data_IF_762768209747
#
_entry.id   IF_762768209747
#
_cell.length_a   1.000
_cell.length_b   1.000
_cell.length_c   1.000
_cell.angle_alpha   90.00
_cell.angle_beta   90.00
_cell.angle_gamma   90.00
#
_symmetry.space_group_name_H-M   'P 1'
#
loop_
_entity.id
_entity.type
_entity.pdbx_description
1 polymer ?
#
# COMPACT_ATOMS: atom_id res chain seq x y z
N UNK A 1 17.47 -21.76 -0.57
CA UNK A 1 16.69 -22.86 -0.81
C UNK A 1 14.91 -22.74 -1.30
N UNK A 2 14.78 -23.58 -2.49
CA UNK A 2 13.45 -23.27 -3.15
C UNK A 2 12.65 -23.52 -2.55
N UNK A 3 11.63 -22.56 -1.39
CA UNK A 3 10.02 -23.11 -1.11
C UNK A 3 9.44 -23.14 -2.36
N UNK A 4 9.01 -24.66 -2.53
CA UNK A 4 7.41 -24.35 -3.39
C UNK A 4 6.50 -24.26 -2.76
N UNK A 5 6.05 -22.80 -3.44
CA UNK A 5 4.33 -22.36 -3.46
C UNK A 5 3.42 -23.44 -3.58
N UNK A 6 2.69 -24.54 -2.53
CA UNK A 6 1.83 -25.23 -2.67
C UNK A 6 0.25 -24.47 -1.96
N UNK A 7 -0.54 -24.04 -3.32
CA UNK A 7 -1.36 -23.83 -2.91
C UNK A 7 -2.61 -24.75 -4.02
N UNK A 8 -2.81 -26.07 -2.81
CA UNK A 8 -4.16 -26.88 -4.11
C UNK A 8 -3.73 -28.33 -3.84
N UNK A 9 -2.60 -28.85 -2.53
CA UNK A 9 -2.27 -30.30 -2.29
C UNK A 9 -3.94 -31.08 -2.03
N UNK A 10 -5.03 -30.08 -1.38
CA UNK A 10 -6.35 -30.96 -0.70
C UNK A 10 -7.49 -31.20 -1.37
N UNK A 11 -7.26 -30.37 -2.66
CA UNK A 11 -8.54 -30.42 -3.91
C UNK A 11 -8.06 -31.25 -5.32
N UNK A 12 -6.77 -31.95 -5.28
CA UNK A 12 -6.27 -32.71 -6.62
C UNK A 12 -6.54 -31.65 -8.04
N UNK A 13 -6.10 -30.48 -7.84
CA UNK A 13 -5.85 -29.16 -8.99
C UNK A 13 -4.82 -29.53 -9.77
N UNK A 14 -5.09 -30.02 -11.21
CA UNK A 14 -4.86 -30.04 -12.36
C UNK A 14 -4.25 -28.71 -12.80
N UNK A 15 -5.22 -27.87 -12.62
CA UNK A 15 -4.91 -26.44 -12.64
C UNK A 15 -4.21 -25.27 -12.15
N UNK A 16 -3.32 -24.31 -12.63
CA UNK A 16 -3.18 -23.45 -12.19
C UNK A 16 -3.85 -22.74 -11.42
N UNK A 17 -3.32 -22.03 -9.60
CA UNK A 17 -4.70 -21.23 -9.05
C UNK A 17 -4.49 -20.17 -9.72
N UNK A 18 -6.14 -19.59 -9.96
CA UNK A 18 -6.63 -18.07 -10.60
C UNK A 18 -6.58 -17.17 -9.32
N UNK A 19 -5.83 -16.06 -9.87
CA UNK A 19 -5.80 -15.04 -8.60
C UNK A 19 -6.58 -13.51 -9.46
N UNK A 20 -7.07 -13.06 -8.74
CA UNK A 20 -8.39 -12.02 -8.85
C UNK A 20 -7.64 -11.05 -8.35
N UNK A 21 -7.01 -10.11 -8.98
CA UNK A 21 -6.13 -8.60 -8.60
C UNK A 21 -7.16 -7.40 -8.89
N UNK A 22 -7.61 -7.06 -7.49
CA UNK A 22 -8.17 -5.51 -7.87
C UNK A 22 -7.36 -4.41 -7.80
N UNK A 23 -7.85 -2.92 -8.28
CA UNK A 23 -6.91 -1.71 -8.56
C UNK A 23 -5.94 -2.20 -9.14
N UNK A 24 -5.57 -3.11 -10.14
CA UNK A 24 -4.77 -3.36 -11.66
C UNK A 24 -3.88 -2.36 -12.24
N UNK A 25 -5.03 -1.57 -12.36
CA UNK A 25 -4.83 -0.17 -12.62
C UNK A 25 -4.11 0.91 -11.55
N UNK A 26 -4.01 1.09 -10.92
CA UNK A 26 -3.74 1.86 -9.55
C UNK A 26 -1.72 1.55 -9.13
N UNK A 27 -1.62 2.40 -8.08
CA UNK A 27 -0.28 2.48 -7.97
C UNK A 27 0.01 1.21 -7.46
N UNK A 28 -0.02 0.68 -6.57
CA UNK A 28 0.08 -0.68 -5.59
C UNK A 28 -0.69 -1.90 -6.65
N UNK A 29 -1.70 -2.14 -6.78
CA UNK A 29 -2.53 -3.46 -7.81
C UNK A 29 -1.72 -3.21 -8.78
N UNK A 30 -1.03 -2.16 -9.98
CA UNK A 30 -0.27 -2.46 -10.70
C UNK A 30 1.10 -3.25 -10.46
N UNK A 31 1.85 -2.51 -9.64
CA UNK A 31 2.89 -3.60 -9.05
C UNK A 31 2.91 -4.79 -8.64
N UNK A 32 1.41 -4.95 -8.11
CA UNK A 32 0.56 -6.63 -7.44
C UNK A 32 0.95 -7.28 -9.18
N UNK A 33 0.27 -6.82 -10.01
CA UNK A 33 -0.05 -7.37 -11.18
C UNK A 33 1.01 -7.58 -12.26
N UNK A 34 1.74 -6.42 -12.00
CA UNK A 34 3.74 -6.95 -12.30
C UNK A 34 4.28 -7.91 -11.66
N UNK A 35 4.28 -8.03 -10.90
CA UNK A 35 4.94 -9.07 -9.83
C UNK A 35 4.89 -10.20 -10.58
N UNK A 36 3.27 -10.63 -10.72
CA UNK A 36 2.75 -11.93 -11.18
C UNK A 36 3.00 -12.36 -12.20
N UNK A 37 3.34 -11.14 -12.96
CA UNK A 37 3.81 -12.09 -14.42
C UNK A 37 5.38 -11.83 -14.36
N UNK A 38 6.24 -12.02 -13.94
CA UNK A 38 7.70 -11.94 -13.31
C UNK A 38 8.37 -13.64 -13.82
N UNK A 39 9.33 -13.54 -15.04
CA UNK A 39 10.01 -14.81 -14.95
C UNK A 39 10.22 -15.01 -13.13
N UNK A 40 10.13 -16.39 -13.12
CA UNK A 40 10.72 -16.87 -11.56
C UNK A 40 10.19 -17.56 -11.13
N UNK A 41 8.82 -17.77 -10.62
CA UNK A 41 7.97 -18.80 -10.50
C UNK A 41 7.59 -19.98 -11.03
N UNK A 42 8.25 -20.96 -9.71
CA UNK A 42 8.02 -22.54 -10.38
C UNK A 42 6.40 -22.62 -11.08
N UNK A 43 5.60 -21.85 -10.61
CA UNK A 43 4.24 -22.22 -10.77
C UNK A 43 3.78 -21.33 -11.47
N UNK A 44 3.05 -21.38 -12.72
CA UNK A 44 2.34 -20.67 -13.99
C UNK A 44 0.80 -20.37 -12.91
N UNK A 45 0.48 -18.78 -13.04
CA UNK A 45 -1.02 -18.58 -12.14
C UNK A 45 -1.49 -18.02 -13.53
N UNK A 46 -3.15 -18.35 -12.74
CA UNK A 46 -3.76 -17.57 -14.03
C UNK A 46 -4.59 -16.30 -13.40
N UNK A 47 -4.19 -14.76 -14.32
CA UNK A 47 -4.24 -13.52 -13.08
C UNK A 47 -5.49 -13.35 -14.08
N UNK A 48 -6.63 -12.87 -13.39
CA UNK A 48 -7.74 -12.65 -13.62
C UNK A 48 -7.21 -10.66 -12.83
N UNK A 49 -7.73 -9.54 -13.55
CA UNK A 49 -7.74 -8.33 -12.94
C UNK A 49 -9.74 -7.72 -13.47
N UNK A 50 -9.70 -7.21 -11.95
CA UNK A 50 -10.77 -6.32 -11.95
C UNK A 50 -10.61 -5.09 -12.20
N UNK A 51 -11.25 -4.68 -13.50
CA UNK A 51 -10.92 -3.23 -13.64
C UNK A 51 -12.65 -2.08 -14.17
N UNK A 52 -12.58 -1.18 -13.34
CA UNK A 52 -13.72 -0.24 -13.43
C UNK A 52 -13.27 0.18 -14.90
N UNK A 53 -12.75 0.36 -15.77
CA UNK A 53 -12.34 0.62 -17.47
C UNK A 53 -11.30 -0.08 -17.82
N UNK A 54 -11.31 -1.08 -18.22
CA UNK A 54 -10.83 -1.78 -19.40
C UNK A 54 -10.18 -1.05 -20.33
N UNK A 55 -10.14 -0.21 -20.75
CA UNK A 55 -9.64 0.75 -21.90
C UNK A 55 -7.90 0.32 -21.72
N UNK A 56 -7.01 0.19 -22.67
CA UNK A 56 -5.81 -0.22 -22.57
C UNK A 56 -5.22 -1.64 -21.74
N UNK A 57 -6.18 -2.55 -21.23
CA UNK A 57 -5.57 -3.55 -20.31
C UNK A 57 -5.10 -4.83 -21.60
N UNK A 58 -3.96 -4.78 -21.26
CA UNK A 58 -3.24 -6.03 -22.36
C UNK A 58 -4.08 -7.03 -22.98
N UNK A 59 -4.30 -7.23 -24.05
CA UNK A 59 -4.93 -8.42 -24.69
C UNK A 59 -4.83 -10.11 -24.20
N UNK A 60 -3.93 -9.94 -23.57
CA UNK A 60 -3.53 -11.12 -22.53
C UNK A 60 -4.00 -11.79 -21.49
N UNK A 61 -4.76 -10.91 -20.60
CA UNK A 61 -4.83 -10.53 -19.46
C UNK A 61 -6.22 -10.92 -19.18
N UNK A 62 -7.17 -12.54 -18.40
CA UNK A 62 -8.25 -12.19 -18.15
C UNK A 62 -8.33 -11.08 -17.38
N UNK A 63 -9.48 -10.14 -17.83
CA UNK A 63 -9.89 -8.76 -17.72
C UNK A 63 -11.50 -9.07 -17.18
N UNK A 64 -12.34 -8.51 -15.92
CA UNK A 64 -13.63 -8.56 -15.61
C UNK A 64 -13.80 -7.29 -15.67
N UNK A 65 -14.89 -6.40 -15.78
CA UNK A 65 -15.43 -5.21 -15.88
C UNK A 65 -16.32 -5.27 -14.64
N UNK A 66 -15.90 -4.66 -13.71
CA UNK A 66 -17.08 -4.07 -12.53
C UNK A 66 -16.32 -2.99 -11.72
N UNK A 67 -17.10 -2.32 -10.92
CA UNK A 67 -16.58 -1.22 -10.08
C UNK A 67 -17.26 -1.84 -8.66
N UNK A 68 -16.45 -1.16 -7.50
CA UNK A 68 -16.60 -1.18 -6.13
C UNK A 68 -17.57 -0.43 -6.10
N UNK A 69 -18.02 0.65 -6.70
CA UNK A 69 -19.05 1.50 -6.06
C UNK A 69 -20.71 0.82 -6.40
N UNK A 70 -20.57 -0.35 -7.63
CA UNK A 70 -21.74 -1.08 -8.13
C UNK A 70 -21.60 -2.50 -7.29
N UNK A 71 -22.03 -2.70 -6.44
CA UNK A 71 -22.45 -4.27 -5.93
C UNK A 71 -22.80 -4.94 -6.55
N UNK A 72 -23.77 -5.13 -8.14
CA UNK A 72 -24.70 -5.78 -8.56
C UNK A 72 -22.95 -5.95 -9.90
N UNK A 73 -22.06 -5.49 -10.09
CA UNK A 73 -21.65 -5.88 -11.16
C UNK A 73 -20.57 -6.72 -10.65
N UNK A 74 -20.44 -6.81 -9.24
CA UNK A 74 -19.37 -7.67 -8.62
C UNK A 74 -19.48 -9.18 -8.60
N UNK A 75 -20.82 -9.44 -9.39
CA UNK A 75 -21.59 -10.98 -9.09
C UNK A 75 -20.54 -11.66 -10.43
N UNK A 76 -20.14 -13.23 -10.10
CA UNK A 76 -19.57 -13.80 -10.75
C UNK A 76 -18.04 -13.61 -10.67
N UNK A 77 -17.52 -11.99 -10.72
CA UNK A 77 -16.07 -11.32 -10.34
C UNK A 77 -15.12 -13.00 -10.01
N UNK A 78 -15.68 -13.55 -9.16
CA UNK A 78 -14.62 -14.58 -7.99
C UNK A 78 -14.56 -16.10 -8.44
N UNK A 79 -15.96 -16.17 -9.55
CA UNK A 79 -16.35 -17.72 -10.07
C UNK A 79 -14.78 -18.43 -10.35
N UNK A 80 -14.63 -19.48 -9.80
CA UNK A 80 -13.08 -19.93 -10.34
C UNK A 80 -11.55 -19.46 -9.93
N UNK A 81 -12.26 -18.59 -9.10
CA UNK A 81 -10.67 -17.67 -8.21
C UNK A 81 -10.50 -18.31 -6.76
N UNK A 82 -9.15 -19.06 -6.79
CA UNK A 82 -8.28 -19.31 -5.46
C UNK A 82 -8.09 -18.18 -4.21
N UNK A 83 -7.25 -16.77 -4.86
CA UNK A 83 -6.92 -15.82 -4.19
C UNK A 83 -7.59 -14.45 -4.33
N UNK A 84 -7.97 -13.95 -3.90
CA UNK A 84 -8.20 -12.45 -4.13
C UNK A 84 -7.05 -11.34 -3.75
N UNK A 85 -6.77 -10.65 -4.02
CA UNK A 85 -5.52 -9.60 -3.94
C UNK A 85 -5.98 -8.07 -4.08
N UNK A 86 -6.82 -7.97 -3.04
CA UNK A 86 -7.69 -6.44 -3.14
C UNK A 86 -6.80 -5.23 -2.63
N UNK A 87 -6.33 -5.03 -4.00
CA UNK A 87 -5.62 -3.40 -4.09
C UNK A 87 -6.47 -2.59 -4.51
N UNK A 88 -7.33 -2.22 -4.49
CA UNK A 88 -8.60 -1.28 -5.17
C UNK A 88 -8.73 -0.56 -3.91
N UNK A 89 -8.44 0.77 -4.10
CA UNK A 89 -9.19 2.01 -2.92
C UNK A 89 -9.22 3.36 -3.25
N UNK A 90 -10.25 4.08 -3.18
CA UNK A 90 -10.30 5.66 -3.51
C UNK A 90 -9.68 6.42 -1.89
N UNK A 91 -8.59 7.46 -2.56
CA UNK A 91 -7.95 8.04 -1.74
C UNK A 91 -8.56 9.75 -1.98
N UNK A 92 -8.54 10.21 -1.11
CA UNK A 92 -9.49 11.38 -0.94
C UNK A 92 -10.27 11.84 0.06
N UNK A 93 -10.57 13.02 -0.05
CA UNK A 93 -11.51 13.71 1.15
C UNK A 93 -12.99 13.60 0.64
N UNK A 94 -13.50 13.00 -0.06
CA UNK A 94 -14.99 12.79 -0.25
C UNK A 94 -15.58 11.77 0.50
N UNK A 95 -16.02 11.48 1.85
CA UNK A 95 -16.45 10.48 2.49
C UNK A 95 -17.62 9.71 2.05
N UNK A 96 -18.10 10.15 0.83
CA UNK A 96 -19.21 9.44 0.47
C UNK A 96 -18.62 8.20 -0.39
N UNK A 97 -17.94 8.59 -1.31
CA UNK A 97 -16.82 8.29 -2.26
C UNK A 97 -15.90 6.96 -1.66
N UNK A 98 -15.68 7.40 -0.95
CA UNK A 98 -14.58 6.48 0.00
C UNK A 98 -15.06 5.37 0.82
N UNK A 99 -16.39 6.02 1.60
CA UNK A 99 -17.33 5.21 2.09
C UNK A 99 -17.76 4.18 1.05
N UNK A 100 -18.48 4.26 -0.37
CA UNK A 100 -19.28 3.52 -1.04
C UNK A 100 -17.48 2.75 -1.62
N UNK A 101 -17.00 3.44 -2.15
CA UNK A 101 -16.04 2.40 -2.46
C UNK A 101 -15.28 1.79 -1.68
N UNK A 102 -14.41 2.11 -0.50
CA UNK A 102 -13.13 1.21 0.41
C UNK A 102 -14.43 0.41 0.87
N UNK A 103 -15.45 0.78 2.00
CA UNK A 103 -16.13 0.19 2.87
C UNK A 103 -16.87 -0.92 2.33
N UNK A 104 -18.43 -0.53 1.75
CA UNK A 104 -19.45 -1.33 0.83
C UNK A 104 -18.43 -1.90 -0.40
N UNK A 105 -18.13 -1.60 -0.67
CA UNK A 105 -16.96 -1.97 -2.21
C UNK A 105 -16.50 -3.03 -1.25
N UNK A 106 -15.96 -3.32 -0.42
CA UNK A 106 -15.12 -4.07 -0.15
C UNK A 106 -15.89 -5.17 0.43
N UNK A 107 -16.58 -5.24 1.40
CA UNK A 107 -17.87 -5.81 2.08
C UNK A 107 -18.67 -6.65 0.52
N UNK A 108 -19.16 -6.36 -0.17
CA UNK A 108 -19.50 -6.85 -1.25
C UNK A 108 -18.49 -7.69 -1.99
N UNK A 109 -17.31 -7.42 -2.23
CA UNK A 109 -16.30 -8.34 -2.63
C UNK A 109 -16.42 -9.44 -2.39
N UNK A 110 -15.92 -8.85 -0.51
CA UNK A 110 -15.68 -9.75 0.64
C UNK A 110 -17.24 -11.04 0.41
N UNK A 111 -18.35 -11.00 1.04
CA UNK A 111 -19.34 -11.82 0.01
C UNK A 111 -19.60 -12.34 -1.08
N UNK A 112 -18.99 -11.94 -2.16
CA UNK A 112 -18.71 -12.38 -3.27
C UNK A 112 -17.71 -13.25 -3.36
N UNK A 113 -16.83 -13.32 -2.74
CA UNK A 113 -15.64 -14.00 -2.57
C UNK A 113 -15.92 -15.49 -2.12
N UNK A 114 -16.56 -14.89 -0.47
CA UNK A 114 -17.21 -16.17 0.31
C UNK A 114 -18.53 -17.02 -0.64
N UNK A 115 -19.01 -16.37 -1.47
CA UNK A 115 -20.30 -17.38 -2.19
C UNK A 115 -19.21 -18.38 -3.40
N UNK A 116 -18.37 -17.54 -3.59
CA UNK A 116 -17.38 -18.42 -4.66
C UNK A 116 -16.50 -19.18 -3.93
N UNK A 117 -16.62 -19.22 -2.93
CA UNK A 117 -15.49 -20.30 -1.90
C UNK A 117 -13.75 -20.12 -1.94
N UNK A 118 -13.69 -18.89 -2.49
CA UNK A 118 -12.24 -18.06 -2.50
C UNK A 118 -11.17 -19.05 -1.34
N UNK A 119 -10.59 -19.25 -1.52
CA UNK A 119 -9.39 -19.95 -0.58
C UNK A 119 -9.01 -18.61 0.63
N UNK A 120 -8.26 -18.00 0.12
CA UNK A 120 -7.65 -17.04 0.57
C UNK A 120 -8.11 -15.59 -0.22
N UNK A 121 -8.25 -14.36 1.03
CA UNK A 121 -8.56 -12.85 0.90
C UNK A 121 -6.98 -11.78 0.98
N UNK A 122 -6.20 -11.41 0.71
CA UNK A 122 -5.68 -10.50 1.29
C UNK A 122 -5.78 -9.04 0.57
N UNK A 123 -5.97 -8.06 1.76
CA UNK A 123 -6.55 -6.68 1.47
C UNK A 123 -5.37 -5.27 2.14
N UNK A 124 -5.01 -5.26 0.97
CA UNK A 124 -3.99 -3.83 1.25
C UNK A 124 -4.59 -2.77 1.84
N UNK A 125 -4.24 -2.58 3.38
CA UNK A 125 -4.86 -1.10 4.19
C UNK A 125 -4.03 -0.39 4.73
N UNK A 126 -3.89 0.34 5.43
CA UNK A 126 -2.71 1.25 5.62
C UNK A 126 -2.66 1.51 7.00
N UNK A 127 -1.17 1.96 7.64
CA UNK A 127 -1.08 2.49 9.20
C UNK A 127 -1.81 3.59 9.42
N UNK A 128 -2.58 4.27 8.36
CA UNK A 128 -3.49 5.54 8.70
C UNK A 128 -4.59 4.88 9.82
N UNK A 129 -4.85 3.95 9.81
CA UNK A 129 -5.96 2.99 10.64
C UNK A 129 -5.72 3.66 12.04
N UNK A 130 -4.26 3.52 12.32
CA UNK A 130 -4.29 3.96 13.88
C UNK A 130 -4.30 5.30 14.15
N UNK A 131 -4.52 6.35 13.57
CA UNK A 131 -4.17 7.76 13.34
C UNK A 131 -3.11 8.69 13.59
N UNK A 132 -3.10 9.33 14.09
CA UNK A 132 -2.20 10.36 14.37
C UNK A 132 -0.47 10.12 15.32
N UNK A 133 -0.34 8.99 15.99
CA UNK A 133 0.93 8.67 16.76
C UNK A 133 0.74 9.68 17.84
N UNK A 134 1.90 9.42 18.73
CA UNK A 134 3.36 8.80 18.10
C UNK A 134 2.86 7.46 18.19
N UNK A 135 3.42 6.32 16.99
CA UNK A 135 3.96 5.15 17.33
C UNK A 135 5.03 4.72 17.26
N UNK A 136 6.07 4.15 18.09
CA UNK A 136 7.08 3.40 17.80
C UNK A 136 7.43 2.08 18.33
N UNK A 137 7.76 1.44 17.30
CA UNK A 137 8.01 -0.14 17.13
C UNK A 137 6.52 -0.87 17.48
N UNK A 138 5.79 -0.12 17.44
CA UNK A 138 4.61 -0.78 17.84
C UNK A 138 3.87 -2.30 16.83
N UNK A 139 3.47 -3.35 17.59
CA UNK A 139 2.87 -4.46 16.84
C UNK A 139 1.45 -3.91 16.50
N UNK A 140 0.80 -4.81 15.67
CA UNK A 140 -0.45 -4.57 14.50
C UNK A 140 -1.44 -5.15 15.50
N UNK A 141 -0.97 -5.42 16.54
CA UNK A 141 -2.23 -6.91 17.32
C UNK A 141 -2.12 -5.12 18.58
N UNK A 142 -1.41 -4.57 19.33
CA UNK A 142 -1.37 -3.98 20.09
C UNK A 142 -2.35 -2.98 20.08
N UNK A 143 -2.15 -1.90 18.81
CA UNK A 143 -2.49 -0.68 18.21
C UNK A 143 -3.98 -0.98 18.20
N UNK A 144 -4.73 0.15 18.95
CA UNK A 144 -5.87 0.19 18.76
C UNK A 144 -6.13 1.40 17.38
N UNK A 145 -7.42 1.18 16.64
CA UNK A 145 -8.00 1.84 15.85
C UNK A 145 -8.50 3.14 16.05
N UNK A 146 -8.00 4.37 15.27
CA UNK A 146 -8.72 5.42 15.65
C UNK A 146 -8.16 6.37 14.40
N UNK A 147 -8.92 6.23 13.20
CA UNK A 147 -8.66 6.60 12.15
C UNK A 147 -9.35 7.80 11.84
N UNK A 148 -8.86 8.67 11.44
CA UNK A 148 -8.56 10.50 11.25
C UNK A 148 -9.11 11.22 10.06
N UNK A 149 -8.92 10.22 9.20
CA UNK A 149 -9.48 10.96 7.70
C UNK A 149 -10.87 10.12 7.11
N UNK A 150 -11.36 10.65 5.74
CA UNK A 150 -12.08 9.98 5.21
C UNK A 150 -11.99 8.78 4.78
N UNK A 151 -10.98 8.70 4.08
CA UNK A 151 -10.25 7.50 3.97
C UNK A 151 -9.44 6.35 4.85
N UNK A 152 -9.04 7.05 5.80
CA UNK A 152 -8.81 5.93 6.63
C UNK A 152 -9.53 5.29 7.64
N UNK A 153 -10.72 6.06 7.78
CA UNK A 153 -12.17 5.53 8.02
C UNK A 153 -12.82 4.02 7.82
N UNK A 154 -13.06 4.34 6.24
CA UNK A 154 -13.46 3.17 5.37
C UNK A 154 -12.57 2.34 4.86
N UNK A 155 -11.55 2.44 5.05
CA UNK A 155 -10.68 1.92 5.40
C UNK A 155 -10.33 0.15 6.42
N UNK A 156 -10.53 1.22 7.57
CA UNK A 156 -10.77 0.42 8.79
C UNK A 156 -12.03 -0.54 9.26
N UNK A 157 -12.71 0.35 8.47
CA UNK A 157 -14.10 -0.34 8.13
C UNK A 157 -14.09 -1.85 7.17
N UNK A 158 -13.55 -1.69 6.16
CA UNK A 158 -13.59 -2.71 5.00
C UNK A 158 -12.19 -3.84 5.75
N UNK A 159 -11.41 -3.52 6.52
CA UNK A 159 -10.04 -4.05 7.57
C UNK A 159 -11.85 -5.68 8.06
N UNK A 160 -12.44 -4.95 8.51
CA UNK A 160 -13.70 -6.30 8.92
C UNK A 160 -14.14 -7.31 8.71
N UNK A 161 -14.39 -7.02 7.45
CA UNK A 161 -15.10 -7.90 6.78
C UNK A 161 -14.24 -9.07 5.77
N UNK A 162 -12.98 -8.50 5.98
CA UNK A 162 -11.41 -9.46 5.03
C UNK A 162 -10.77 -10.11 6.41
N UNK A 163 -11.17 -9.56 7.83
CA UNK A 163 -10.70 -10.50 9.14
C UNK A 163 -11.84 -11.25 9.82
N UNK A 164 -13.18 -11.09 9.32
CA UNK A 164 -14.01 -11.66 9.48
C UNK A 164 -14.33 -13.14 8.58
N UNK A 165 -13.84 -12.69 7.29
CA UNK A 165 -13.61 -13.78 6.64
C UNK A 165 -12.63 -14.73 7.04
N UNK A 166 -11.51 -14.40 8.08
CA UNK A 166 -10.35 -15.23 7.68
C UNK A 166 -8.86 -14.30 7.21
N UNK A 167 -9.03 -13.85 6.45
CA UNK A 167 -8.10 -12.93 5.34
C UNK A 167 -7.14 -11.96 5.92
N UNK A 168 -6.14 -12.19 5.15
CA UNK A 168 -4.96 -11.17 5.57
C UNK A 168 -5.28 -9.57 5.46
N UNK A 169 -4.83 -8.71 6.15
CA UNK A 169 -5.00 -7.22 6.54
C UNK A 169 -3.75 -6.79 6.01
N UNK A 170 -3.39 -6.07 4.90
CA UNK A 170 -1.78 -5.58 4.87
C UNK A 170 -1.58 -3.93 5.52
N UNK A 171 -0.93 -3.54 6.65
CA UNK A 171 -0.89 -2.21 6.44
C UNK A 171 0.28 -1.54 6.42
N UNK A 172 0.61 -0.96 5.20
CA UNK A 172 1.94 -0.24 4.78
C UNK A 172 1.89 1.17 5.90
N UNK A 173 3.17 1.65 6.09
CA UNK A 173 2.82 3.41 6.35
C UNK A 173 3.10 4.06 5.18
N UNK A 174 4.52 4.37 4.72
CA UNK A 174 4.91 5.20 3.38
C UNK A 174 5.17 4.46 2.54
N UNK A 175 4.15 4.47 1.15
CA UNK A 175 4.30 3.31 0.28
C UNK A 175 5.35 4.49 -0.70
N UNK A 176 6.68 3.96 -1.26
CA UNK A 176 7.18 4.71 -2.19
C UNK A 176 7.29 3.90 -3.64
N UNK A 177 7.48 4.48 -4.45
CA UNK A 177 7.98 4.27 -6.17
C UNK A 177 7.27 4.80 -7.05
N UNK A 178 7.43 4.50 -8.23
CA UNK A 178 6.93 4.54 -9.69
C UNK A 178 5.27 4.68 -9.75
N UNK A 179 4.60 5.80 -9.58
CA UNK A 179 3.08 5.78 -9.56
C UNK A 179 2.56 6.15 -8.37
N UNK A 180 3.58 6.47 -6.87
CA UNK A 180 2.75 7.14 -6.01
C UNK A 180 2.91 8.49 -6.52
N UNK A 181 1.44 9.30 -6.31
CA UNK A 181 0.99 10.70 -5.91
C UNK A 181 0.62 11.35 -4.92
N UNK A 182 1.22 10.94 -4.04
CA UNK A 182 0.50 11.19 -2.61
C UNK A 182 2.04 11.48 -1.73
N UNK A 183 2.78 10.45 -1.45
CA UNK A 183 3.98 10.25 -0.16
C UNK A 183 5.16 11.31 -1.00
N UNK A 184 5.83 11.19 -2.10
CA UNK A 184 6.90 11.91 -2.09
C UNK A 184 6.46 12.97 -2.85
N UNK A 185 5.32 13.39 -3.87
CA UNK A 185 4.89 14.77 -4.28
C UNK A 185 4.57 15.60 -3.27
N UNK A 186 3.91 15.02 -1.92
CA UNK A 186 3.84 16.10 -0.84
C UNK A 186 4.76 16.50 0.03
N UNK A 187 6.01 15.58 0.14
CA UNK A 187 6.86 15.93 0.67
C UNK A 187 7.58 17.20 -0.31
N UNK A 188 7.73 16.83 -1.62
CA UNK A 188 8.33 17.73 -2.50
C UNK A 188 7.88 18.78 -2.00
N UNK A 189 6.35 19.28 -2.73
CA UNK A 189 5.81 20.11 -2.35
C UNK A 189 5.58 20.68 -0.82
N UNK A 190 5.78 20.12 0.32
CA UNK A 190 6.08 20.58 1.82
C UNK A 190 7.58 21.36 2.02
N UNK A 191 8.72 20.95 1.05
CA UNK A 191 10.01 21.24 0.97
C UNK A 191 9.83 22.55 0.28
N UNK A 192 9.45 22.46 -0.67
CA UNK A 192 9.48 23.72 -1.86
C UNK A 192 8.27 25.08 -0.95
N UNK A 193 7.78 24.53 -0.34
CA UNK A 193 6.62 25.61 0.68
C UNK A 193 7.31 26.33 1.79
N UNK A 194 8.44 25.32 2.21
CA UNK A 194 9.49 25.59 3.22
C UNK A 194 10.51 26.21 2.59
N UNK A 195 10.96 26.34 1.44
CA UNK A 195 12.35 26.83 0.92
C UNK A 195 13.34 26.56 1.64
N UNK A 196 13.37 25.16 2.82
CA UNK A 196 14.55 25.39 3.54
C UNK A 196 14.92 23.60 3.56
N UNK A 197 16.40 23.12 3.95
CA UNK A 197 16.22 22.33 4.46
C UNK A 197 15.31 21.72 5.77
N UNK A 198 14.94 20.49 6.36
CA UNK A 198 14.33 20.66 7.85
C UNK A 198 15.32 20.02 8.77
N UNK A 199 15.44 20.51 9.47
CA UNK A 199 17.04 20.42 10.66
C UNK A 199 16.31 19.72 12.09
N UNK A 200 17.29 18.83 12.56
CA UNK A 200 16.47 18.31 13.74
C UNK A 200 14.85 17.83 14.26
N UNK A 201 14.45 17.14 13.34
CA UNK A 201 13.15 16.19 13.14
C UNK A 201 13.45 14.94 13.80
N UNK A 202 13.73 14.09 15.10
CA UNK A 202 14.39 13.24 15.14
C UNK A 202 13.05 12.26 14.90
N UNK A 203 11.82 12.65 14.49
CA UNK A 203 10.95 11.89 14.27
C UNK A 203 11.04 10.50 13.14
N UNK A 204 11.05 9.28 13.18
CA UNK A 204 10.94 8.31 12.59
C UNK A 204 9.69 7.80 11.77
N UNK A 205 10.16 7.30 10.25
CA UNK A 205 8.58 7.28 9.65
C UNK A 205 9.24 5.68 8.99
N UNK A 206 8.42 4.80 9.19
CA UNK A 206 8.18 3.37 8.25
C UNK A 206 7.87 3.45 6.96
N UNK A 207 8.80 3.09 6.15
CA UNK A 207 8.59 3.31 4.28
C UNK A 207 8.89 1.80 4.04
N UNK A 208 8.13 1.64 2.73
CA UNK A 208 8.31 0.52 2.15
C UNK A 208 8.34 0.83 -0.04
N UNK A 209 9.33 -0.34 -0.15
CA UNK A 209 9.49 0.08 -1.53
C UNK A 209 7.88 -0.41 -2.21
N UNK A 210 7.27 0.14 -3.18
CA UNK A 210 6.18 -0.39 -3.92
C UNK A 210 6.73 -1.63 -4.30
N UNK A 211 7.39 -1.89 -5.24
CA UNK A 211 7.38 -3.38 -5.47
C UNK A 211 8.54 -4.47 -4.59
N UNK A 212 9.18 -4.23 -2.77
CA UNK A 212 8.46 -5.19 -2.86
C UNK A 212 6.99 -5.44 -1.44
N UNK A 213 6.98 -4.70 -1.43
CA UNK A 213 5.38 -4.23 -0.98
C UNK A 213 4.88 -5.20 -1.88
N UNK A 214 4.61 -5.17 -3.54
CA UNK A 214 3.65 -5.89 -4.14
C UNK A 214 4.14 -7.35 -4.41
N UNK A 215 5.38 -7.56 -4.04
CA UNK A 215 5.87 -9.46 -4.03
C UNK A 215 5.18 -9.38 -2.18
N UNK A 216 5.33 -8.81 -0.92
CA UNK A 216 4.77 -9.32 -0.26
C UNK A 216 3.46 -9.75 -0.15
N UNK A 217 2.73 -8.85 -0.85
CA UNK A 217 0.87 -8.99 -1.22
C UNK A 217 1.05 -10.23 -2.20
N UNK A 218 1.60 -10.42 -3.04
CA UNK A 218 1.89 -12.04 -3.91
C UNK A 218 1.79 -13.22 -2.93
N UNK A 219 3.21 -13.31 -1.95
CA UNK A 219 3.38 -14.59 -1.12
C UNK A 219 2.63 -14.37 0.26
N UNK A 220 1.84 -13.08 0.21
CA UNK A 220 0.52 -13.30 1.56
C UNK A 220 -0.34 -14.30 0.54
N UNK A 221 -0.51 -14.11 0.01
CA UNK A 221 -1.54 -14.34 -1.21
C UNK A 221 -1.46 -16.45 -1.40
N UNK A 222 0.08 -16.32 -1.32
CA UNK A 222 0.50 -17.23 -2.20
C UNK A 222 1.57 -18.45 -1.01
N UNK A 223 1.66 -18.28 -0.05
CA UNK A 223 2.23 -19.12 0.67
C UNK A 223 1.66 -20.07 1.56
N UNK A 224 2.33 -21.02 1.79
CA UNK A 224 1.93 -22.28 2.18
C UNK A 224 1.10 -22.23 3.29
N UNK A 225 1.15 -21.48 4.59
CA UNK A 225 0.36 -21.40 5.45
C UNK A 225 -0.56 -19.93 5.26
N UNK A 226 -2.22 -20.48 5.35
CA UNK A 226 -2.68 -19.34 5.18
C UNK A 226 -2.05 -17.96 6.25
N UNK A 227 -1.96 -16.67 5.56
CA UNK A 227 -1.89 -15.96 6.19
C UNK A 227 -3.01 -14.72 6.98
N UNK A 228 -3.14 -14.70 8.17
CA UNK A 228 -4.66 -14.55 8.71
C UNK A 228 -4.28 -13.10 9.29
N UNK A 229 -5.24 -12.19 10.16
CA UNK A 229 -5.18 -11.16 10.36
C UNK A 229 -4.20 -10.14 10.03
N UNK A 230 -4.06 -8.77 10.96
CA UNK A 230 -3.36 -7.74 10.49
C UNK A 230 -2.10 -7.73 10.52
N UNK A 231 -1.46 -7.12 9.58
CA UNK A 231 0.36 -6.89 9.77
C UNK A 231 0.94 -5.90 9.16
N UNK A 232 1.78 -5.80 9.72
CA UNK A 232 2.49 -4.10 8.93
C UNK A 232 3.52 -4.37 8.14
N UNK A 233 3.51 -4.27 7.10
CA UNK A 233 4.69 -4.28 5.96
C UNK A 233 5.47 -3.63 5.75
N UNK A 234 6.29 -2.63 6.26
CA UNK A 234 7.51 -2.10 5.87
C UNK A 234 8.77 -2.49 5.55
N UNK A 235 9.21 -1.48 5.32
CA UNK A 235 11.49 -2.00 5.59
C UNK A 235 11.28 -2.12 6.89
N UNK A 236 12.16 -3.08 7.52
CA UNK A 236 12.33 -3.35 9.15
C UNK A 236 13.11 -2.25 9.59
N UNK A 237 13.92 -1.42 8.59
CA UNK A 237 14.74 -0.01 9.01
C UNK A 237 13.83 1.04 8.97
N UNK A 238 13.08 2.03 10.32
CA UNK A 238 12.80 2.95 9.76
C UNK A 238 13.63 4.43 9.74
N UNK A 239 12.99 5.43 8.89
CA UNK A 239 13.87 6.96 8.48
C UNK A 239 13.51 7.95 9.13
N UNK A 240 14.73 8.47 9.11
CA UNK A 240 14.37 9.60 10.08
C UNK A 240 13.66 10.75 8.83
N UNK A 241 12.87 11.59 9.56
CA UNK A 241 11.82 12.23 8.99
C UNK A 241 12.73 13.44 7.74
N UNK A 242 13.90 14.06 8.62
CA UNK A 242 14.52 15.31 8.20
C UNK A 242 15.24 14.54 6.81
N UNK A 243 16.02 13.13 6.97
CA UNK A 243 16.52 12.55 6.00
C UNK A 243 15.39 12.28 4.68
N UNK A 244 14.14 11.67 5.30
CA UNK A 244 13.80 11.67 4.06
C UNK A 244 13.24 12.54 3.21
N UNK A 245 13.47 13.83 3.60
CA UNK A 245 12.69 14.92 3.26
C UNK A 245 13.71 15.57 2.64
N UNK A 246 15.38 15.67 3.43
CA UNK A 246 16.53 15.39 3.07
C UNK A 246 16.59 15.05 1.45
N UNK A 247 16.63 13.67 1.36
CA UNK A 247 16.54 12.72 -0.05
C UNK A 247 15.55 12.98 -1.07
N UNK A 248 14.36 13.70 -0.89
CA UNK A 248 13.49 13.91 -1.60
C UNK A 248 14.25 15.46 -2.24
N UNK A 249 14.48 16.15 -1.67
CA UNK A 249 15.41 17.56 -1.98
C UNK A 249 16.49 17.28 -3.25
N UNK A 250 17.18 16.26 -2.48
CA UNK A 250 18.42 16.27 -3.60
C UNK A 250 18.38 15.18 -4.45
N UNK A 251 16.99 14.71 -4.60
CA UNK A 251 17.03 13.52 -5.42
C UNK A 251 16.07 14.13 -6.85
N UNK A 252 15.65 14.85 -6.50
CA UNK A 252 14.48 15.57 -7.16
C UNK A 252 14.94 17.48 -7.75
N UNK A 253 16.24 17.31 -6.92
CA UNK A 253 16.89 19.01 -7.41
C UNK A 253 16.26 19.89 -7.10
N UNK A 254 15.16 19.90 -5.77
CA UNK A 254 14.83 20.93 -5.13
C UNK A 254 15.57 22.33 -4.98
N UNK A 255 15.41 23.28 -5.37
CA UNK A 255 16.00 24.67 -5.03
C UNK A 255 15.84 24.96 -3.59
N UNK A 256 16.69 25.22 -2.79
CA UNK A 256 15.98 25.37 -1.12
C UNK A 256 17.19 26.64 -0.96
N UNK A 257 17.04 27.95 -0.81
CA UNK A 257 17.66 28.93 -1.09
C UNK A 257 18.06 29.50 0.81
N UNK A 258 16.89 29.22 1.44
CA UNK A 258 17.03 29.26 2.52
C UNK A 258 17.91 28.41 3.74
N UNK A 259 18.46 28.90 4.64
CA UNK A 259 19.11 28.28 5.88
C UNK A 259 18.58 27.12 6.28
N UNK A 260 18.56 25.87 6.79
CA UNK A 260 18.04 24.93 7.65
C UNK A 260 17.19 25.39 8.58
N UNK A 261 15.85 24.94 8.94
CA UNK A 261 14.96 25.39 9.92
C UNK A 261 14.79 23.97 10.52
N UNK A 262 14.73 24.59 11.66
CA UNK A 262 14.41 23.81 13.29
C UNK A 262 12.43 23.46 12.96
N UNK A 263 12.20 22.48 13.48
CA UNK A 263 10.30 22.34 13.46
C UNK A 263 9.43 23.29 13.93
N UNK A 264 10.09 24.70 14.95
CA UNK A 264 8.96 25.88 15.53
C UNK A 264 9.37 26.61 14.29
N UNK A 265 10.61 27.14 13.54
CA UNK A 265 10.99 27.93 12.58
C UNK A 265 9.29 27.15 11.41
N UNK A 266 9.84 26.12 11.06
CA UNK A 266 9.14 25.63 9.86
C UNK A 266 7.50 25.62 10.24
N UNK A 267 7.32 25.77 11.52
CA UNK A 267 5.80 25.39 11.98
C UNK A 267 4.96 27.04 11.29
N UNK A 268 6.23 27.84 11.88
CA UNK A 268 6.03 29.51 11.74
C UNK A 268 5.98 29.76 10.13
N UNK A 269 7.00 29.01 9.59
CA UNK A 269 6.86 29.56 8.16
C UNK A 269 5.58 29.08 7.40
N UNK A 270 5.10 28.04 7.84
CA UNK A 270 3.92 27.33 7.33
C UNK A 270 2.73 27.47 7.75
N UNK A 271 2.59 28.34 8.73
CA UNK A 271 1.33 28.65 9.52
C UNK A 271 -0.10 28.98 8.73
N UNK A 272 0.36 29.78 7.10
CA UNK A 272 -0.70 30.30 6.22
C UNK A 272 -0.78 29.46 4.97
N UNK A 273 -0.25 28.32 5.51
CA UNK A 273 -0.46 27.05 4.30
C UNK A 273 -1.01 25.60 4.67
N UNK A 274 -2.25 25.53 5.32
CA UNK A 274 -2.67 24.65 6.50
C UNK A 274 -2.41 22.82 5.57
N UNK A 275 -2.73 22.78 4.32
CA UNK A 275 -1.85 21.71 3.63
C UNK A 275 -0.27 21.26 3.98
N UNK A 276 0.14 22.54 3.79
CA UNK A 276 1.77 21.51 3.97
C UNK A 276 2.28 21.37 5.45
N UNK A 277 1.62 22.39 6.51
CA UNK A 277 1.57 22.34 7.56
C UNK A 277 1.07 21.02 8.43
N UNK A 278 0.06 20.71 7.73
CA UNK A 278 -0.71 19.20 8.38
C UNK A 278 0.96 18.57 7.67
N UNK A 279 0.96 18.20 6.54
CA UNK A 279 1.94 17.21 6.31
C UNK A 279 3.42 17.33 7.30
N UNK A 280 3.81 18.44 8.02
CA UNK A 280 5.16 19.07 8.21
C UNK A 280 4.59 18.50 9.92
N UNK A 281 2.78 18.09 10.31
CA UNK A 281 2.68 17.26 11.40
C UNK A 281 2.55 15.95 11.38
N UNK A 282 2.61 15.34 10.44
CA UNK A 282 2.72 13.79 10.32
C UNK A 282 3.73 13.61 10.39
N UNK A 283 4.81 14.25 9.50
CA UNK A 283 6.32 13.91 9.27
C UNK A 283 6.91 14.08 10.66
N UNK A 284 6.49 15.48 12.34
CA UNK A 284 7.27 15.76 13.23
C UNK A 284 6.84 14.62 14.31
N UNK A 285 6.20 13.47 13.68
CA UNK A 285 5.90 12.30 14.84
C UNK A 285 6.20 11.14 14.53
N UNK A 286 6.95 10.25 15.69
CA UNK A 286 6.84 9.16 15.48
C UNK A 286 5.82 8.13 14.45
N UNK A 287 6.23 7.77 13.60
CA UNK A 287 5.16 6.56 12.55
C UNK A 287 6.46 5.35 12.33
N UNK A 288 6.54 4.62 13.00
CA UNK A 288 7.19 3.18 13.00
C UNK A 288 7.06 2.28 13.47
N UNK A 289 6.53 0.90 12.69
CA UNK A 289 6.34 -0.05 13.34
C UNK A 289 6.59 -1.45 13.31
N UNK A 290 6.60 -2.27 13.88
CA UNK A 290 7.45 -3.19 14.05
C UNK A 290 6.63 -4.50 13.16
N UNK A 291 7.41 -5.37 12.41
CA UNK A 291 6.83 -6.02 11.02
C UNK A 291 6.11 -7.29 11.74
N UNK A 292 6.68 -8.15 13.09
CA UNK A 292 6.31 -9.12 13.77
C UNK A 292 6.51 -9.91 13.07
N UNK A 293 8.20 -9.74 12.30
CA UNK A 293 8.56 -10.95 11.20
C UNK A 293 7.43 -11.34 10.41
N UNK A 294 6.90 -10.63 9.64
CA UNK A 294 6.14 -10.56 8.31
C UNK A 294 6.90 -11.31 7.39
N UNK A 295 8.10 -10.78 6.97
CA UNK A 295 8.55 -10.64 5.92
C UNK A 295 9.56 -12.36 6.09
N UNK A 296 9.58 -12.70 7.35
CA UNK A 296 10.42 -14.10 7.15
C UNK A 296 9.06 -14.89 7.07
N UNK A 297 8.29 -14.74 7.62
CA UNK A 297 6.34 -15.81 7.32
C UNK A 297 6.57 -15.62 5.77
N UNK A 298 6.56 -14.82 5.12
CA UNK A 298 6.08 -14.38 3.62
C UNK A 298 7.26 -14.91 2.66
N UNK A 299 8.19 -15.12 3.36
CA UNK A 299 9.49 -15.89 2.63
C UNK A 299 9.92 -14.73 1.37
N UNK A 300 9.75 -13.62 1.80
CA UNK A 300 10.62 -12.35 0.97
C UNK A 300 11.01 -11.12 1.48
N UNK A 301 12.22 -10.89 0.79
CA UNK A 301 12.95 -9.99 1.28
C UNK A 301 12.65 -8.72 0.80
N UNK A 302 12.82 -8.30 1.93
CA UNK A 302 11.91 -6.51 2.20
C UNK A 302 12.37 -5.23 0.95
N UNK A 303 14.09 -6.08 0.29
CA UNK A 303 14.63 -5.47 -0.28
C UNK A 303 15.93 -4.61 0.30
N UNK A 304 16.16 -3.29 -0.32
CA UNK A 304 17.76 -2.39 -0.13
C UNK A 304 16.50 -1.25 0.58
N UNK A 305 17.29 -0.71 1.34
CA UNK A 305 16.51 0.26 2.38
C UNK A 305 16.61 1.31 1.82
N UNK A 306 15.76 2.75 2.39
CA UNK A 306 14.92 3.33 1.52
C UNK A 306 16.35 4.37 0.75
N UNK A 307 17.08 4.67 1.16
CA UNK A 307 18.18 5.68 0.46
C UNK A 307 18.76 4.81 -1.13
N UNK A 308 18.88 3.77 -1.37
CA UNK A 308 19.08 2.86 -2.51
C UNK A 308 17.71 3.11 -3.12
N UNK A 309 16.30 2.58 -2.44
CA UNK A 309 15.23 2.29 -3.60
C UNK A 309 14.84 3.30 -4.09
N UNK A 310 14.70 4.42 -3.61
CA UNK A 310 14.51 5.84 -3.53
C UNK A 310 15.26 6.16 -4.56
N UNK A 311 16.38 6.11 -4.76
CA UNK A 311 17.43 6.20 -5.96
C UNK A 311 16.84 5.95 -7.58
N UNK A 312 16.21 4.54 -7.48
CA UNK A 312 15.97 4.11 -8.62
C UNK A 312 14.51 4.66 -9.09
N UNK A 313 13.69 5.17 -7.89
CA UNK A 313 12.97 5.61 -8.68
C UNK A 313 12.66 7.65 -8.77
N UNK A 314 14.12 7.97 -8.49
CA UNK A 314 14.04 9.09 -8.56
C UNK A 314 13.52 9.99 -9.92
N UNK A 315 13.93 9.10 -11.17
CA UNK A 315 13.94 9.68 -12.42
C UNK A 315 12.64 9.96 -12.80
N UNK A 316 11.79 8.71 -11.97
CA UNK A 316 9.88 8.82 -12.20
C UNK A 316 9.51 10.15 -11.78
N UNK A 317 9.86 10.42 -10.40
CA UNK A 317 9.39 11.32 -9.47
C UNK A 317 9.93 12.69 -10.63
N UNK A 318 11.01 13.11 -10.65
CA UNK A 318 11.13 14.25 -11.36
C UNK A 318 10.52 14.33 -12.83
N UNK A 319 10.42 13.45 -13.32
CA UNK A 319 9.44 13.33 -14.82
C UNK A 319 7.74 13.94 -14.15
N UNK A 320 7.35 13.21 -13.29
CA UNK A 320 6.08 13.54 -12.99
C UNK A 320 5.86 14.83 -12.53
N UNK A 321 7.11 15.53 -11.26
CA UNK A 321 7.10 16.88 -10.53
C UNK A 321 7.06 17.88 -12.00
N UNK A 322 7.63 17.53 -12.92
CA UNK A 322 7.66 18.71 -14.56
C UNK A 322 5.96 18.55 -15.05
N UNK A 323 5.16 17.65 -14.82
CA UNK A 323 4.42 17.47 -15.95
C UNK A 323 3.02 19.00 -15.19
#
# INVERSE_FOLDING_TARGET
>A
MRGALIIGRERGLTLPPRILVTGGSGFIGGHVAAALREPGGVIPFRVRLLLRNPVGAAAAADVVRADLADPVSLRGVCDGVDVVLHCASHVGDDERLTETVNDHGTRALVEEATRAGVARVVYVSTAAVYGRGPFTDAPADELPLAPASPTSRSRAAAERYVLDAGGAVLRPHLVLGAGDRWVVPGMAALTGALSARLKGCAARQSVVDVRALARAVVAAGLSEQALTGAHHVNHPEPVGSSDLMGAVADRLGLRLPDPPRDLDEARTRLAAKPRALHHLGMLAVDHWFADGGFWARVGVDPGTGFARSFAQHAPWYREFLER
#
